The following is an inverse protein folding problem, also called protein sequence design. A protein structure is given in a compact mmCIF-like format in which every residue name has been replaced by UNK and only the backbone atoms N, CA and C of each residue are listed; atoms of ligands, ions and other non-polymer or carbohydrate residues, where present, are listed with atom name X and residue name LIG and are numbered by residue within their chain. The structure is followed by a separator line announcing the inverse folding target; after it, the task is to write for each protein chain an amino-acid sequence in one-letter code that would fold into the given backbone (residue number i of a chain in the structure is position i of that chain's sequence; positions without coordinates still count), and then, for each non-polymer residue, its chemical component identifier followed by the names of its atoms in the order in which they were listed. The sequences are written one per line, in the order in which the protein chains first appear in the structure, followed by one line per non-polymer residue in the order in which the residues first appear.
data_IF_381701283620
#
_entry.id   IF_381701283620
#
_cell.length_a   1.000
_cell.length_b   1.000
_cell.length_c   1.000
_cell.angle_alpha   90.00
_cell.angle_beta   90.00
_cell.angle_gamma   90.00
#
_symmetry.space_group_name_H-M   'P 1'
#
loop_
_entity.id
_entity.type
_entity.pdbx_description
1 polymer ?
#
# COMPACT_ATOMS: atom_id res chain seq x y z
N UNK A 1 8.28 -5.54 -0.55
CA UNK A 1 7.18 -6.54 -1.08
C UNK A 1 7.42 -7.73 -1.05
N UNK A 2 6.97 -8.48 -0.69
CA UNK A 2 6.90 -10.11 -0.71
C UNK A 2 7.60 -10.47 0.50
N UNK A 3 7.43 -9.76 1.87
CA UNK A 3 7.66 -9.98 2.86
C UNK A 3 6.80 -10.91 3.96
N UNK A 4 7.36 -11.77 4.62
CA UNK A 4 7.03 -12.89 4.89
C UNK A 4 7.24 -12.86 6.64
N UNK A 5 5.94 -13.29 7.25
CA UNK A 5 6.40 -14.05 8.42
C UNK A 5 5.68 -15.68 8.86
N UNK A 6 6.45 -16.44 8.95
CA UNK A 6 5.85 -17.67 9.04
C UNK A 6 5.87 -18.35 7.86
N UNK A 7 6.52 -18.37 6.56
CA UNK A 7 6.30 -18.64 5.61
C UNK A 7 8.08 -19.14 4.96
N UNK A 8 8.21 -19.73 5.66
CA UNK A 8 9.76 -20.76 5.66
C UNK A 8 10.04 -21.83 4.87
N UNK A 9 8.67 -22.41 4.54
CA UNK A 9 8.69 -23.01 3.71
C UNK A 9 8.21 -22.65 2.27
N UNK A 10 8.50 -21.29 1.79
CA UNK A 10 8.50 -20.93 0.13
C UNK A 10 9.73 -21.16 -0.16
N UNK A 11 9.98 -21.18 -1.11
CA UNK A 11 11.18 -21.20 -1.99
C UNK A 11 12.24 -19.94 -1.84
N UNK A 12 13.43 -19.98 -2.02
CA UNK A 12 14.37 -18.94 -1.19
C UNK A 12 14.61 -18.84 0.19
N UNK A 13 13.42 -19.78 1.25
CA UNK A 13 13.47 -20.43 2.58
C UNK A 13 13.74 -19.16 3.29
N UNK A 14 12.44 -18.13 3.59
CA UNK A 14 12.88 -16.94 4.09
C UNK A 14 12.81 -17.29 5.24
N UNK A 15 13.63 -16.05 6.64
CA UNK A 15 13.96 -16.39 7.57
C UNK A 15 12.30 -16.41 8.46
N UNK A 16 12.29 -16.79 9.39
CA UNK A 16 11.05 -16.68 10.55
C UNK A 16 10.10 -15.39 10.23
N UNK A 17 10.48 -14.67 10.41
CA UNK A 17 10.20 -13.06 10.43
C UNK A 17 11.01 -11.97 9.91
N UNK A 18 10.66 -11.78 8.66
CA UNK A 18 11.34 -11.19 7.86
C UNK A 18 11.11 -9.52 8.37
N UNK A 19 10.36 -9.65 8.86
CA UNK A 19 9.89 -7.73 9.39
C UNK A 19 10.85 -7.58 10.64
N UNK A 20 10.88 -8.33 11.53
CA UNK A 20 12.27 -8.63 12.48
C UNK A 20 13.53 -8.57 12.23
N UNK A 21 14.13 -9.34 10.78
CA UNK A 21 15.02 -9.31 9.76
C UNK A 21 14.93 -7.50 9.84
N UNK A 22 14.45 -7.08 9.14
CA UNK A 22 14.57 -5.78 8.30
C UNK A 22 14.75 -4.76 9.62
N UNK A 23 13.92 -5.15 10.50
CA UNK A 23 14.08 -3.82 11.32
C UNK A 23 15.24 -3.82 12.20
N UNK A 24 16.10 -4.91 12.05
CA UNK A 24 17.22 -5.23 12.65
C UNK A 24 18.69 -4.61 11.96
N UNK A 25 18.32 -5.04 10.83
CA UNK A 25 19.04 -4.22 9.47
C UNK A 25 18.71 -3.10 9.31
N UNK A 26 17.74 -2.20 9.78
CA UNK A 26 17.58 -0.95 8.91
C UNK A 26 17.32 -0.20 10.93
N UNK A 27 17.76 -0.22 11.30
CA UNK A 27 18.16 0.23 12.99
C UNK A 27 17.45 1.78 13.39
N UNK A 28 18.19 3.10 11.73
CA UNK A 28 17.28 4.08 12.19
C UNK A 28 15.80 4.25 11.45
N UNK A 29 15.31 3.25 11.06
CA UNK A 29 14.19 2.91 9.97
C UNK A 29 13.20 2.74 10.95
N UNK A 30 11.67 3.10 11.11
CA UNK A 30 10.79 2.74 11.40
C UNK A 30 10.40 1.69 10.04
N UNK A 31 10.09 0.50 10.33
CA UNK A 31 9.29 -0.88 9.61
C UNK A 31 8.52 -1.01 10.17
N UNK A 32 7.54 -0.43 8.93
CA UNK A 32 5.35 -0.63 9.13
C UNK A 32 4.92 -1.78 7.90
N UNK A 33 5.09 -2.88 9.01
CA UNK A 33 4.17 -3.73 7.89
C UNK A 33 2.80 -4.07 7.78
N UNK A 34 2.33 -4.36 6.82
CA UNK A 34 1.20 -4.53 5.91
C UNK A 34 1.08 -5.73 5.70
N UNK A 35 0.02 -6.62 6.32
CA UNK A 35 0.14 -8.41 5.87
C UNK A 35 -1.18 -7.85 4.94
N UNK A 36 -1.11 -8.90 3.63
CA UNK A 36 -2.49 -8.77 2.41
C UNK A 36 -2.92 -10.35 2.69
N UNK A 37 -2.05 -11.30 3.27
CA UNK A 37 -2.21 -12.15 3.99
C UNK A 37 -1.95 -12.87 5.31
N UNK A 38 -2.63 -12.85 5.72
CA UNK A 38 -3.14 -12.48 7.47
C UNK A 38 -3.79 -13.65 8.15
N UNK A 39 -3.12 -14.67 8.36
CA UNK A 39 -3.28 -15.83 9.17
C UNK A 39 -3.03 -16.11 10.01
N UNK A 40 -2.73 -17.42 10.63
CA UNK A 40 -2.09 -17.95 11.65
C UNK A 40 -1.82 -19.75 11.63
N UNK A 41 -0.62 -20.05 11.80
CA UNK A 41 -0.38 -21.72 11.83
C UNK A 41 -1.25 -22.27 13.43
N UNK A 42 -1.54 -23.52 13.31
CA UNK A 42 -2.55 -24.24 13.99
C UNK A 42 -2.24 -24.08 15.71
N UNK A 43 -0.42 -23.53 15.97
CA UNK A 43 0.05 -23.28 17.44
C UNK A 43 -0.14 -21.57 17.25
N UNK A 44 -1.06 -20.94 16.81
CA UNK A 44 -1.46 -19.32 16.80
C UNK A 44 -0.38 -18.37 16.81
N UNK A 45 0.93 -19.23 15.75
CA UNK A 45 2.12 -18.07 15.32
C UNK A 45 1.46 -17.42 13.96
N UNK A 46 1.89 -16.37 13.76
CA UNK A 46 1.61 -16.14 12.66
C UNK A 46 2.18 -16.52 11.62
N UNK A 47 1.25 -16.36 10.38
CA UNK A 47 1.52 -16.82 8.91
C UNK A 47 0.88 -15.83 7.58
N UNK A 48 2.11 -14.99 7.78
CA UNK A 48 1.93 -13.75 7.14
C UNK A 48 2.87 -13.10 5.56
N UNK A 49 2.08 -12.76 5.03
CA UNK A 49 2.72 -12.39 3.38
C UNK A 49 2.11 -10.82 2.75
N UNK A 50 3.35 -9.97 3.05
CA UNK A 50 2.67 -8.53 2.35
C UNK A 50 3.56 -7.42 2.20
N UNK A 51 3.47 -6.44 2.64
CA UNK A 51 4.27 -5.33 2.25
C UNK A 51 4.66 -4.40 2.80
N UNK A 52 6.06 -3.37 2.85
CA UNK A 52 6.64 -2.77 3.97
C UNK A 52 6.97 -1.17 3.50
N UNK A 53 6.73 -1.04 4.57
CA UNK A 53 7.92 0.61 4.28
C UNK A 53 8.63 1.02 5.40
N UNK A 54 9.90 1.30 4.73
CA UNK A 54 10.73 1.42 6.14
C UNK A 54 11.72 3.05 5.62
N UNK A 55 11.10 3.89 6.34
CA UNK A 55 11.04 5.31 6.84
C UNK A 55 12.15 5.46 7.58
N UNK A 56 12.95 6.93 7.45
CA UNK A 56 13.76 7.75 8.26
C UNK A 56 13.15 8.77 8.85
N UNK A 57 11.54 9.27 8.18
CA UNK A 57 11.04 10.30 8.24
C UNK A 57 10.17 10.02 9.31
N UNK A 58 9.69 11.72 9.98
CA UNK A 58 8.51 11.08 10.77
C UNK A 58 6.76 10.45 10.45
N UNK A 59 6.67 9.66 10.86
CA UNK A 59 5.18 9.14 10.34
C UNK A 59 4.05 9.75 11.17
N UNK A 60 2.99 10.14 10.19
CA UNK A 60 1.86 10.68 10.72
C UNK A 60 0.37 9.82 10.69
N UNK A 61 0.50 9.00 9.52
CA UNK A 61 -0.95 8.82 9.19
C UNK A 61 -0.30 7.14 9.05
N UNK A 62 -1.22 6.20 8.99
CA UNK A 62 -0.86 4.73 8.40
C UNK A 62 -2.24 4.57 8.28
N UNK A 63 -2.47 3.62 6.80
CA UNK A 63 -3.45 3.15 6.49
C UNK A 63 -3.15 1.56 5.87
N UNK A 64 -3.61 0.51 6.14
CA UNK A 64 -3.91 -0.73 5.32
C UNK A 64 -5.16 -0.87 4.66
N UNK A 65 -4.88 -0.39 3.74
CA UNK A 65 -5.63 -1.00 2.32
C UNK A 65 -5.70 -1.93 1.91
N UNK A 66 -7.14 -3.35 1.85
CA UNK A 66 -7.23 -4.43 1.90
C UNK A 66 -7.95 -4.45 0.78
N UNK A 67 -7.22 -4.69 -0.40
CA UNK A 67 -7.65 -4.79 -1.63
C UNK A 67 -8.51 -5.92 -2.11
N UNK A 68 -9.47 -4.94 -3.43
CA UNK A 68 -10.68 -5.88 -3.56
C UNK A 68 -9.83 -7.52 -4.28
N UNK A 69 -11.09 -7.89 -3.67
CA UNK A 69 -10.52 -9.82 -4.21
C UNK A 69 -11.89 -10.91 -4.68
N UNK A 70 -12.22 -10.08 -5.43
CA UNK A 70 -13.45 -10.95 -6.33
C UNK A 70 -12.91 -12.10 -6.61
N UNK A 71 -14.14 -13.17 -6.13
CA UNK A 71 -13.43 -14.22 -6.99
C UNK A 71 -13.35 -14.86 -7.79
N UNK A 72 -12.25 -15.19 -8.52
CA UNK A 72 -12.09 -16.06 -9.57
C UNK A 72 -11.56 -17.41 -10.00
N UNK A 73 -12.43 -18.16 -9.80
CA UNK A 73 -12.21 -19.87 -9.80
C UNK A 73 -11.07 -20.44 -10.84
N UNK A 74 -10.99 -19.56 -11.41
CA UNK A 74 -10.12 -20.36 -12.90
C UNK A 74 -8.65 -20.45 -12.08
N UNK A 75 -8.10 -20.02 -11.93
CA UNK A 75 -7.21 -19.07 -10.76
C UNK A 75 -6.22 -18.89 -9.61
N UNK A 76 -5.04 -19.82 -9.30
CA UNK A 76 -4.33 -18.95 -7.92
C UNK A 76 -4.82 -17.74 -7.70
N UNK A 77 -4.91 -17.53 -6.27
CA UNK A 77 -5.07 -15.98 -6.14
C UNK A 77 -4.81 -16.16 -4.45
N UNK A 78 -4.75 -14.80 -4.05
CA UNK A 78 -4.32 -13.98 -2.35
C UNK A 78 -4.55 -13.07 -2.43
N UNK A 79 -5.70 -12.51 -1.14
CA UNK A 79 -5.70 -11.24 -0.63
C UNK A 79 -4.50 -10.25 -1.40
N UNK A 80 -4.50 -9.17 -1.27
CA UNK A 80 -3.42 -8.28 -1.47
C UNK A 80 -3.87 -7.00 -0.23
N UNK A 81 -2.82 -6.03 -0.47
CA UNK A 81 -2.92 -4.97 0.34
C UNK A 81 -2.25 -3.83 0.16
N UNK A 82 -2.97 -2.54 -0.20
CA UNK A 82 -1.65 -1.45 -0.48
C UNK A 82 -1.49 -0.65 0.98
N UNK A 83 -0.29 -0.30 1.60
CA UNK A 83 0.17 0.07 2.55
C UNK A 83 0.57 1.93 2.47
N UNK A 84 -0.59 2.85 2.89
CA UNK A 84 0.07 3.69 2.50
C UNK A 84 0.41 4.59 4.01
N UNK A 85 1.07 5.49 4.50
CA UNK A 85 1.70 5.96 4.92
C UNK A 85 1.99 7.35 4.49
N UNK A 86 1.81 8.41 5.46
CA UNK A 86 1.91 9.82 5.55
C UNK A 86 3.53 10.07 6.21
N UNK A 87 3.87 10.43 5.61
CA UNK A 87 5.62 11.13 6.14
C UNK A 87 5.79 12.49 6.22
N UNK A 88 6.43 13.32 6.89
CA UNK A 88 6.63 14.46 7.05
C UNK A 88 8.48 14.65 6.14
N UNK A 89 8.49 15.09 5.29
CA UNK A 89 9.35 15.60 4.59
C UNK A 89 9.95 16.65 4.63
N UNK A 90 10.78 17.67 5.61
CA UNK A 90 10.97 18.79 5.73
C UNK A 90 10.04 19.71 6.24
N UNK A 91 9.50 20.71 6.07
CA UNK A 91 7.83 21.23 5.65
C UNK A 91 6.62 21.07 5.37
N UNK A 92 7.10 19.48 4.22
CA UNK A 92 6.10 18.88 3.16
C UNK A 92 5.35 17.73 3.97
N UNK A 93 4.16 17.29 3.81
CA UNK A 93 3.68 16.16 4.15
C UNK A 93 3.91 15.24 2.54
N UNK A 94 3.62 14.02 2.80
CA UNK A 94 4.08 12.86 1.38
C UNK A 94 3.35 11.70 2.12
N UNK A 95 2.21 11.17 0.86
CA UNK A 95 2.07 9.73 1.61
C UNK A 95 2.86 8.78 0.63
N UNK A 96 3.41 7.78 0.99
CA UNK A 96 4.04 6.60 0.55
C UNK A 96 2.63 5.34 0.27
N UNK A 97 2.85 4.91 -1.16
CA UNK A 97 1.76 3.79 -0.85
C UNK A 97 2.39 2.64 -2.15
N UNK A 98 2.91 1.80 -0.85
CA UNK A 98 3.52 0.63 -1.44
C UNK A 98 2.30 -0.58 -1.64
N UNK A 99 2.12 -1.14 -2.77
CA UNK A 99 1.66 -2.23 -3.09
C UNK A 99 2.72 -3.28 -3.72
N UNK A 100 1.42 -4.38 -3.94
CA UNK A 100 2.05 -5.78 -5.11
C UNK A 100 0.21 -5.92 -5.24
N UNK A 101 0.21 -5.90 -7.16
CA UNK A 101 -1.11 -5.79 -7.24
C UNK A 101 -1.53 -7.55 -7.67
N UNK A 102 -2.20 -8.06 -8.02
CA UNK A 102 -2.86 -9.10 -8.17
C UNK A 102 -1.84 -9.74 -9.71
N UNK A 103 -1.19 -10.92 -9.80
CA UNK A 103 -0.26 -11.70 -10.23
C UNK A 103 -1.52 -12.41 -11.47
N UNK A 104 -2.35 -12.99 -11.42
CA UNK A 104 -2.94 -14.23 -12.43
C UNK A 104 -4.13 -13.67 -12.90
N UNK A 105 -5.02 -13.23 -11.82
CA UNK A 105 -6.17 -12.74 -12.18
C UNK A 105 -6.45 -11.20 -12.53
N UNK A 106 -6.35 -11.39 -14.10
CA UNK A 106 -6.79 -9.87 -14.76
C UNK A 106 -7.81 -9.81 -13.75
N UNK A 107 -9.41 -9.84 -13.61
CA UNK A 107 -10.35 -9.08 -13.00
C UNK A 107 -10.31 -8.61 -11.61
N UNK A 108 -9.32 -9.62 -11.17
CA UNK A 108 -9.27 -8.99 -9.28
C UNK A 108 -7.95 -8.01 -9.71
N UNK A 109 -6.86 -8.20 -10.31
CA UNK A 109 -6.02 -7.14 -10.42
C UNK A 109 -6.60 -5.71 -11.33
N UNK A 110 -7.66 -5.59 -12.34
CA UNK A 110 -8.29 -4.49 -12.38
C UNK A 110 -9.02 -3.96 -11.39
N UNK A 111 -9.92 -4.13 -10.34
CA UNK A 111 -10.45 -3.83 -9.24
C UNK A 111 -9.94 -3.61 -8.64
N UNK A 112 -8.24 -3.84 -8.28
CA UNK A 112 -7.53 -3.57 -7.22
C UNK A 112 -6.72 -2.03 -8.23
N UNK A 113 -6.79 -2.02 -9.24
CA UNK A 113 -6.67 -0.45 -9.70
C UNK A 113 -7.81 0.18 -9.68
N UNK A 114 -8.96 0.02 -9.70
CA UNK A 114 -9.92 0.98 -9.22
C UNK A 114 -9.86 0.99 -8.03
N UNK A 115 -10.04 0.47 -7.19
CA UNK A 115 -9.71 0.78 -5.97
C UNK A 115 -8.52 1.51 -5.19
N UNK A 116 -7.58 1.66 -5.93
CA UNK A 116 -6.55 2.49 -5.76
C UNK A 116 -6.31 4.07 -6.06
N UNK A 117 -7.19 4.18 -7.12
CA UNK A 117 -8.10 5.52 -8.25
C UNK A 117 -8.45 6.18 -7.18
N UNK A 118 -9.88 5.49 -6.85
CA UNK A 118 -10.57 5.46 -6.01
C UNK A 118 -10.08 5.97 -4.18
N UNK A 119 -9.25 5.41 -3.85
CA UNK A 119 -8.66 6.45 -2.35
C UNK A 119 -7.68 7.29 -2.92
N UNK A 120 -7.34 7.93 -4.11
CA UNK A 120 -6.24 8.72 -4.33
C UNK A 120 -7.10 9.73 -4.78
N UNK A 121 -8.56 9.93 -5.47
CA UNK A 121 -9.51 10.71 -4.95
C UNK A 121 -9.72 11.50 -3.48
N UNK A 122 -9.90 9.80 -2.97
CA UNK A 122 -10.88 10.51 -1.48
C UNK A 122 -9.63 10.71 -0.85
N UNK A 123 -8.52 10.87 -0.93
CA UNK A 123 -7.23 11.50 -0.18
C UNK A 123 -7.07 13.02 -0.78
N UNK A 124 -6.93 13.24 -1.79
CA UNK A 124 -6.70 14.78 -2.72
C UNK A 124 -8.37 15.47 -1.90
N UNK A 125 -9.81 14.64 -1.61
CA UNK A 125 -10.78 15.16 -0.75
C UNK A 125 -10.31 15.84 0.19
N UNK A 126 -10.29 14.95 1.08
CA UNK A 126 -9.76 15.04 2.67
C UNK A 126 -8.48 16.32 2.58
N UNK A 127 -7.62 16.44 1.42
CA UNK A 127 -6.50 17.68 1.23
C UNK A 127 -7.34 19.04 1.19
N UNK A 128 -8.34 18.96 0.30
CA UNK A 128 -9.43 19.92 0.14
C UNK A 128 -10.30 20.45 0.79
N UNK A 129 -11.00 19.17 1.51
CA UNK A 129 -12.14 19.66 2.93
C UNK A 129 -11.12 19.14 3.89
N UNK A 130 -10.35 19.48 4.60
CA UNK A 130 -9.80 19.32 6.16
C UNK A 130 -11.10 18.82 6.87
N UNK A 131 -10.77 18.06 7.58
CA UNK A 131 -11.88 17.35 8.90
C UNK A 131 -11.92 18.57 9.73
N UNK A 132 -13.14 19.05 10.39
CA UNK A 132 -13.60 19.49 12.01
C UNK A 132 -12.49 18.81 13.10
N UNK A 133 -11.67 19.50 13.74
CA UNK A 133 -11.09 19.15 15.16
C UNK A 133 -12.12 19.07 15.88
N UNK A 134 -12.48 18.01 16.57
CA UNK A 134 -12.79 18.51 18.23
C UNK A 134 -12.23 19.14 19.13
N UNK A 135 -13.18 19.55 20.67
CA UNK A 135 -12.32 20.67 21.41
C UNK A 135 -11.34 19.83 22.52
N UNK A 136 -11.60 18.60 22.19
CA UNK A 136 -10.34 18.04 23.14
C UNK A 136 -9.63 16.90 22.11
N UNK A 137 -8.07 16.76 22.89
CA UNK A 137 -7.15 15.92 21.42
C UNK A 137 -7.65 14.43 21.92
N UNK A 138 -7.62 13.83 20.46
CA UNK A 138 -8.56 12.33 20.51
C UNK A 138 -8.65 11.75 19.24
N UNK A 139 -9.24 10.50 18.53
CA UNK A 139 -9.15 10.08 17.59
C UNK A 139 -9.92 10.67 16.42
N UNK A 140 -10.44 12.10 16.78
CA UNK A 140 -11.48 13.03 15.91
C UNK A 140 -10.06 14.16 15.77
N UNK A 141 -9.38 14.42 16.16
CA UNK A 141 -8.31 15.13 15.66
C UNK A 141 -7.72 14.77 14.28
N UNK A 142 -7.95 15.57 13.24
CA UNK A 142 -7.78 15.22 11.92
C UNK A 142 -6.15 15.06 11.69
N UNK A 143 -5.74 14.22 10.98
CA UNK A 143 -4.43 14.80 10.75
C UNK A 143 -4.24 14.71 8.72
N UNK A 144 -3.32 15.00 8.55
CA UNK A 144 -3.58 15.90 6.75
C UNK A 144 -3.34 14.57 6.12
N UNK A 145 -4.06 14.44 5.62
CA UNK A 145 -4.01 13.37 4.40
C UNK A 145 -3.40 14.07 2.89
N UNK A 146 -2.45 14.16 2.53
CA UNK A 146 -2.10 15.50 1.43
C UNK A 146 -2.30 14.63 -0.12
N UNK A 147 -2.65 15.51 -1.08
CA UNK A 147 -2.70 15.18 -2.48
C UNK A 147 -1.52 14.56 -2.90
N UNK A 148 -0.28 15.45 -2.62
CA UNK A 148 1.61 14.37 -2.97
C UNK A 148 0.94 13.16 -1.94
N UNK A 149 1.62 12.21 -3.54
CA UNK A 149 1.75 10.94 -2.95
C UNK A 149 2.97 10.14 -4.42
N UNK A 150 3.28 9.15 -3.50
CA UNK A 150 4.24 8.65 -4.71
C UNK A 150 3.52 7.16 -4.45
N UNK A 151 3.12 6.14 -5.49
CA UNK A 151 2.19 5.11 -5.52
C UNK A 151 3.79 4.43 -6.20
N UNK A 152 3.90 3.11 -5.77
CA UNK A 152 4.83 2.35 -5.41
C UNK A 152 4.93 0.64 -5.45
N UNK A 153 5.15 -0.30 -5.90
CA UNK A 153 5.42 -1.48 -6.01
C UNK A 153 5.37 -2.37 -7.24
N UNK A 154 4.97 -3.79 -7.05
CA UNK A 154 4.81 -4.45 -8.46
C UNK A 154 3.53 -4.54 -8.65
N UNK A 155 3.20 -3.83 -9.82
CA UNK A 155 1.75 -4.02 -10.31
C UNK A 155 1.34 -5.21 -10.82
N UNK A 156 2.19 -6.07 -10.97
CA UNK A 156 2.11 -7.35 -12.33
C UNK A 156 1.56 -6.84 -13.49
N UNK A 157 1.72 -5.93 -13.93
CA UNK A 157 0.87 -5.13 -15.09
C UNK A 157 2.42 -5.09 -15.91
N UNK A 158 2.56 -5.05 -17.51
CA UNK A 158 3.28 -4.83 -18.39
C UNK A 158 2.53 -3.28 -18.92
N UNK A 159 3.08 -2.24 -19.36
CA UNK A 159 3.07 -1.04 -20.04
C UNK A 159 1.69 -0.91 -20.71
N UNK A 160 1.34 -1.73 -21.65
CA UNK A 160 0.28 -2.35 -22.25
C UNK A 160 -1.00 -2.48 -21.69
N UNK A 161 -1.07 -3.33 -20.49
CA UNK A 161 -1.44 -3.80 -19.92
C UNK A 161 -3.00 -2.80 -19.00
N UNK A 162 -4.09 -3.08 -19.21
CA UNK A 162 -5.22 -2.58 -18.94
C UNK A 162 -5.57 -2.07 -17.62
N UNK A 163 -4.89 -2.60 -16.78
CA UNK A 163 -4.34 -2.34 -15.11
C UNK A 163 -3.97 -1.16 -15.33
N UNK A 164 -3.13 -1.11 -16.18
CA UNK A 164 -1.76 -0.10 -15.96
C UNK A 164 -2.20 1.26 -17.08
N UNK A 165 -2.86 0.80 -18.10
CA UNK A 165 -3.38 2.30 -18.85
C UNK A 165 -4.77 2.52 -17.86
N UNK A 166 -4.93 2.13 -16.89
CA UNK A 166 -6.13 2.66 -16.51
C UNK A 166 -5.30 3.30 -15.33
N UNK A 167 -4.37 2.75 -14.47
CA UNK A 167 -4.04 4.09 -13.67
C UNK A 167 -3.26 4.96 -13.58
N UNK A 168 -2.92 4.95 -14.82
CA UNK A 168 -2.12 6.38 -15.24
C UNK A 168 -3.39 7.02 -16.27
N UNK A 169 -4.16 6.46 -16.12
CA UNK A 169 -5.83 7.53 -17.21
C UNK A 169 -6.08 8.65 -16.02
N UNK A 170 -5.85 9.63 -17.07
CA UNK A 170 -6.57 11.11 -16.07
C UNK A 170 -7.63 10.82 -15.92
N UNK A 171 -8.06 11.68 -14.40
CA UNK A 171 -9.17 11.57 -13.74
C UNK A 171 -10.14 12.80 -14.50
N UNK A 172 -9.49 14.10 -14.73
CA UNK A 172 -10.28 14.56 -15.90
C UNK A 172 -11.13 15.92 -14.83
N UNK A 173 -10.70 16.02 -14.06
CA UNK A 173 -10.96 17.03 -12.97
C UNK A 173 -10.28 17.60 -11.78
N UNK A 174 -10.40 18.09 -10.60
CA UNK A 174 -9.54 18.48 -9.83
C UNK A 174 -8.69 17.40 -8.89
N UNK A 175 -8.54 16.25 -9.39
CA UNK A 175 -7.71 15.11 -8.43
C UNK A 175 -6.62 15.45 -9.69
N UNK A 176 -5.11 15.39 -9.07
CA UNK A 176 -3.86 15.39 -9.55
C UNK A 176 -3.81 13.68 -10.63
N UNK A 177 -3.66 13.86 -11.56
CA UNK A 177 -3.24 12.38 -12.14
C UNK A 177 -1.83 11.72 -11.87
N UNK A 178 -2.15 10.36 -11.84
CA UNK A 178 -0.65 10.01 -11.67
C UNK A 178 0.15 9.76 -12.47
N UNK A 179 1.80 10.01 -12.48
CA UNK A 179 2.46 10.54 -13.63
C UNK A 179 3.50 9.00 -13.37
N UNK A 180 4.06 8.43 -14.07
CA UNK A 180 4.54 7.48 -14.37
C UNK A 180 6.37 7.79 -14.14
N UNK A 181 6.62 7.54 -13.17
CA UNK A 181 8.19 8.33 -13.10
C UNK A 181 9.18 7.53 -14.47
N UNK A 182 9.24 6.08 -14.79
CA UNK A 182 9.70 5.52 -15.64
C UNK A 182 9.67 5.98 -17.54
N UNK A 183 8.60 6.88 -17.49
CA UNK A 183 8.23 7.38 -18.93
C UNK A 183 9.25 9.10 -18.52
N UNK A 184 9.71 9.36 -17.47
CA UNK A 184 10.40 10.48 -17.64
C UNK A 184 11.85 10.53 -17.22
N UNK A 185 12.44 9.53 -17.37
CA UNK A 185 13.90 9.20 -16.72
C UNK A 185 14.83 8.68 -18.20
#
# INVERSE_FOLDING_TARGET
QEITRGFSDLAGHPGPDQVAELSALLPDYQVIFAPGVDRTHRDGSPRQFGNVIATRLPVREIFHHALPWPADPDVASMPRVALEVTVQAGSRLLRVICTHLEYYSTSQRAAQTEALRDWHVQACDHARHPGRSESRPGPFTPEPRPSEAILCGDFNSRPEAGAYLRMVETYGGVTPDWHDAWIHM
#
